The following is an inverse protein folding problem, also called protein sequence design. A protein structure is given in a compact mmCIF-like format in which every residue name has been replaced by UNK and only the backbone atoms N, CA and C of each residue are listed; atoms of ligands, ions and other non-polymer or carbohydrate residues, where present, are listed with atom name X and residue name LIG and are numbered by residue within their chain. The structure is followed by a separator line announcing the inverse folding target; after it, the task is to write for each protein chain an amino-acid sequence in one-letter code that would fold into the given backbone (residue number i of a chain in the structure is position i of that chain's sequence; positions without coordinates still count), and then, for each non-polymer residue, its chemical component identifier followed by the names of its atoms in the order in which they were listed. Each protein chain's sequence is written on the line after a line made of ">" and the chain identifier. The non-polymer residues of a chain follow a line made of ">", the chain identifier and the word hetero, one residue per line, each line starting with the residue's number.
data_IF_586482477213
#
_entry.id   IF_586482477213
#
_cell.length_a   1.000
_cell.length_b   1.000
_cell.length_c   1.000
_cell.angle_alpha   90.00
_cell.angle_beta   90.00
_cell.angle_gamma   90.00
#
_symmetry.space_group_name_H-M   'P 1'
#
loop_
_entity.id
_entity.type
_entity.pdbx_description
1 polymer ?
#
# COMPACT_ATOMS: atom_id res chain seq x y z
N UNK A 1 -41.66 -10.22 -20.29
CA UNK A 1 -42.04 -8.82 -20.15
C UNK A 1 -40.38 -8.65 -19.52
N UNK A 2 -40.02 -7.55 -20.66
CA UNK A 2 -38.82 -6.23 -20.12
C UNK A 2 -38.96 -5.65 -18.98
N UNK A 3 -38.39 -6.11 -18.39
CA UNK A 3 -38.30 -5.60 -16.70
C UNK A 3 -37.27 -4.10 -17.00
N UNK A 4 -37.87 -2.77 -16.75
CA UNK A 4 -37.54 -1.58 -16.44
C UNK A 4 -36.36 -1.79 -16.09
N UNK A 5 -34.84 -1.45 -16.16
CA UNK A 5 -33.93 -1.43 -15.13
C UNK A 5 -33.72 -0.17 -14.84
N UNK A 6 -34.23 -0.16 -13.43
CA UNK A 6 -33.75 1.05 -12.62
C UNK A 6 -32.91 1.31 -11.83
N UNK A 7 -31.39 1.36 -12.52
CA UNK A 7 -30.42 1.61 -12.31
C UNK A 7 -30.19 2.39 -11.01
N UNK A 8 -31.20 2.70 -10.25
CA UNK A 8 -31.48 3.81 -8.96
C UNK A 8 -32.62 3.51 -7.93
N UNK A 9 -32.91 2.28 -7.67
CA UNK A 9 -33.94 1.69 -6.17
C UNK A 9 -33.37 2.97 -5.46
N UNK A 10 -32.07 3.09 -5.11
CA UNK A 10 -31.66 3.78 -3.86
C UNK A 10 -31.05 5.29 -4.06
N UNK A 11 -31.62 5.99 -5.76
CA UNK A 11 -30.77 7.17 -5.78
C UNK A 11 -29.33 7.31 -6.55
N UNK A 12 -28.55 8.35 -6.34
CA UNK A 12 -27.30 8.90 -6.69
C UNK A 12 -26.69 7.89 -5.49
N UNK A 13 -26.74 7.54 -4.52
CA UNK A 13 -26.52 7.58 -3.23
C UNK A 13 -25.03 5.90 -3.34
N UNK A 14 -25.96 5.09 -3.75
CA UNK A 14 -25.15 3.98 -3.97
C UNK A 14 -23.86 3.96 -4.83
N UNK A 15 -23.93 4.38 -6.40
CA UNK A 15 -22.96 4.94 -7.17
C UNK A 15 -22.01 6.03 -6.11
N UNK A 16 -22.18 7.00 -5.68
CA UNK A 16 -21.51 7.79 -4.85
C UNK A 16 -20.47 7.08 -3.66
N UNK A 17 -21.69 6.22 -3.30
CA UNK A 17 -20.68 5.65 -1.80
C UNK A 17 -19.89 4.69 -2.53
N UNK A 18 -20.17 3.92 -3.62
CA UNK A 18 -19.17 2.74 -4.09
C UNK A 18 -17.83 3.35 -4.29
N UNK A 19 -18.40 4.74 -4.94
CA UNK A 19 -16.90 5.80 -5.66
C UNK A 19 -15.86 5.70 -4.46
N UNK A 20 -16.73 6.37 -3.10
CA UNK A 20 -16.19 6.83 -1.83
C UNK A 20 -15.20 5.72 -1.30
N UNK A 21 -16.02 4.21 -1.33
CA UNK A 21 -15.23 3.33 -0.65
C UNK A 21 -13.82 2.81 -1.86
N UNK A 22 -13.92 2.58 -3.25
CA UNK A 22 -13.20 3.17 -3.84
C UNK A 22 -11.61 3.67 -3.58
N UNK A 23 -12.59 5.18 -3.03
CA UNK A 23 -11.35 6.03 -2.93
C UNK A 23 -10.46 6.09 -1.65
N UNK A 24 -11.39 5.38 -0.62
CA UNK A 24 -10.75 5.30 0.82
C UNK A 24 -9.86 3.87 0.37
N UNK A 25 -10.58 2.73 -0.31
CA UNK A 25 -9.55 1.67 0.20
C UNK A 25 -8.23 1.61 -0.58
N UNK A 26 -8.35 2.89 -1.84
CA UNK A 26 -6.81 3.50 -3.14
C UNK A 26 -6.18 4.36 -1.80
N UNK A 27 -6.84 4.96 -1.19
CA UNK A 27 -5.80 6.01 -0.39
C UNK A 27 -4.94 4.96 0.51
N UNK A 28 -5.14 4.00 1.54
CA UNK A 28 -5.06 3.31 2.17
C UNK A 28 -3.85 2.26 1.58
N UNK A 29 -4.17 1.83 0.40
CA UNK A 29 -3.55 0.75 -0.77
C UNK A 29 -2.00 1.68 -0.63
N UNK A 30 -2.39 2.62 -1.18
CA UNK A 30 -1.38 3.33 -1.72
C UNK A 30 0.09 4.04 -0.95
N UNK A 31 -0.87 4.23 0.81
CA UNK A 31 -0.07 4.63 2.09
C UNK A 31 0.16 3.73 2.72
N UNK A 32 -0.04 2.49 2.50
CA UNK A 32 0.65 1.08 2.66
C UNK A 32 1.89 0.51 2.08
N UNK A 33 1.55 1.08 0.02
CA UNK A 33 2.37 0.55 -0.76
C UNK A 33 3.46 1.60 -0.85
N UNK A 34 3.56 3.08 -0.22
CA UNK A 34 4.57 3.71 0.29
C UNK A 34 5.49 3.06 1.49
N UNK A 35 4.51 2.96 2.31
CA UNK A 35 5.53 1.93 3.65
C UNK A 35 5.49 0.54 3.56
N UNK A 36 5.65 0.29 2.64
CA UNK A 36 6.26 -1.38 1.88
C UNK A 36 7.65 -1.05 1.35
N UNK A 37 7.68 0.17 0.52
CA UNK A 37 8.82 0.58 -0.40
C UNK A 37 9.85 1.18 1.09
N UNK A 38 9.89 1.91 2.10
CA UNK A 38 10.25 2.22 3.36
C UNK A 38 10.94 1.35 4.05
N UNK A 39 10.15 0.08 4.06
CA UNK A 39 10.56 -1.05 4.43
C UNK A 39 12.11 -1.97 4.65
N UNK A 40 13.16 -1.46 5.63
CA UNK A 40 14.12 -2.18 6.30
C UNK A 40 14.20 -3.53 6.27
N UNK A 41 12.93 -4.37 6.24
CA UNK A 41 12.91 -6.19 6.28
C UNK A 41 12.13 -6.50 5.37
N UNK A 42 12.28 -7.64 4.75
CA UNK A 42 11.53 -8.42 4.25
C UNK A 42 10.20 -8.76 4.63
N UNK A 43 10.02 -8.86 6.41
CA UNK A 43 8.72 -9.27 6.56
C UNK A 43 7.99 -8.23 7.02
N UNK A 44 8.32 -6.74 7.00
CA UNK A 44 7.84 -5.47 7.22
C UNK A 44 7.04 -5.22 6.00
N UNK A 45 8.08 -5.45 4.98
CA UNK A 45 7.86 -5.14 3.88
C UNK A 45 6.09 -5.94 2.96
N UNK A 46 6.32 -7.34 3.16
CA UNK A 46 5.19 -8.00 3.41
C UNK A 46 4.30 -7.72 3.86
N UNK A 47 3.80 -7.92 5.53
CA UNK A 47 3.04 -6.88 6.32
C UNK A 47 2.05 -5.93 5.26
N UNK A 48 3.12 -4.90 4.83
CA UNK A 48 2.74 -3.58 4.37
C UNK A 48 1.84 -4.09 2.80
N UNK A 49 2.78 -4.75 1.94
CA UNK A 49 1.73 -4.99 0.82
C UNK A 49 0.71 -5.80 1.25
N UNK A 50 0.78 -7.17 1.92
CA UNK A 50 -0.78 -7.77 2.21
C UNK A 50 -1.77 -6.75 3.19
N UNK A 51 -1.60 -5.66 3.79
CA UNK A 51 -2.37 -4.39 4.30
C UNK A 51 -2.61 -3.94 2.88
N UNK A 52 -2.26 -3.65 1.84
CA UNK A 52 -2.46 -2.79 1.02
C UNK A 52 -3.26 -3.73 -0.44
N UNK A 53 -2.79 -4.78 -0.34
CA UNK A 53 -4.12 -5.86 -0.68
C UNK A 53 -5.23 -5.87 -0.08
N UNK A 54 -5.35 -5.89 1.24
CA UNK A 54 -6.60 -6.19 2.10
C UNK A 54 -7.49 -4.66 1.17
N UNK A 55 -7.01 -3.64 1.38
CA UNK A 55 -7.54 -2.15 0.98
C UNK A 55 -8.01 -2.23 -0.40
N UNK A 56 -6.98 -2.04 -1.12
CA UNK A 56 -7.15 -2.28 -2.45
C UNK A 56 -8.35 -3.40 -3.25
N UNK A 57 -7.81 -4.47 -3.40
CA UNK A 57 -8.41 -5.98 -3.70
C UNK A 57 -10.17 -5.76 -2.39
N UNK A 58 -9.92 -5.67 -1.54
CA UNK A 58 -10.99 -5.89 -0.17
C UNK A 58 -11.82 -4.82 -0.31
N UNK A 59 -11.60 -3.76 0.37
CA UNK A 59 -12.16 -2.32 0.04
C UNK A 59 -12.60 -2.14 -1.28
N UNK A 60 -11.49 -0.96 -1.91
CA UNK A 60 -11.26 -0.61 -2.84
C UNK A 60 -12.45 -0.77 -4.40
N UNK A 61 -11.91 -2.59 -4.36
CA UNK A 61 -12.38 -3.34 -5.57
C UNK A 61 -14.10 -3.94 -5.14
N UNK A 62 -13.70 -4.98 -4.30
CA UNK A 62 -14.35 -5.84 -3.99
C UNK A 62 -16.04 -5.40 -3.11
N UNK A 63 -15.55 -4.68 -2.07
CA UNK A 63 -16.87 -3.83 -1.31
C UNK A 63 -17.42 -2.77 -2.23
N UNK A 64 -16.68 -1.74 -2.95
CA UNK A 64 -17.26 -0.99 -4.17
C UNK A 64 -18.37 -2.14 -5.40
N UNK A 65 -17.64 -2.96 -5.97
CA UNK A 65 -18.64 -3.33 -6.42
C UNK A 65 -19.94 -4.53 -5.97
N UNK A 66 -19.77 -4.69 -4.69
CA UNK A 66 -20.79 -5.30 -4.06
C UNK A 66 -21.74 -4.16 -3.73
N UNK A 67 -21.33 -2.98 -3.12
CA UNK A 67 -21.99 -2.42 -2.45
C UNK A 67 -22.92 -1.50 -3.96
N UNK A 68 -22.62 -1.57 -5.15
CA UNK A 68 -22.69 -0.84 -6.04
C UNK A 68 -23.77 -1.98 -6.87
N UNK A 69 -23.74 -3.20 -6.98
CA UNK A 69 -24.40 -4.33 -6.90
C UNK A 69 -25.70 -4.11 -5.97
N UNK A 70 -25.41 -4.53 -4.46
CA UNK A 70 -26.58 -3.72 -4.11
C UNK A 70 -27.51 -2.40 -4.30
N UNK A 71 -27.01 -1.55 -4.68
CA UNK A 71 -28.08 -0.75 -5.29
C UNK A 71 -28.58 -0.94 -6.73
N UNK A 72 -28.20 -1.95 -7.01
CA UNK A 72 -29.38 -2.55 -8.41
C UNK A 72 -30.43 -3.56 -7.89
N UNK A 73 -31.95 -2.83 -8.22
CA UNK A 73 -33.14 -3.54 -8.58
C UNK A 73 -33.39 -4.29 -9.94
N UNK A 74 -33.83 -5.06 -9.98
CA UNK A 74 -34.95 -5.29 -11.14
C UNK A 74 -35.94 -5.33 -10.66
N UNK A 75 -37.42 -4.54 -11.41
CA UNK A 75 -38.65 -4.53 -10.55
C UNK A 75 -39.13 -5.67 -10.75
N UNK A 76 -40.07 -6.43 -10.39
CA UNK A 76 -40.72 -7.72 -10.29
C UNK A 76 -39.97 -8.54 -9.13
N UNK A 77 -38.32 -8.85 -8.96
CA UNK A 77 -37.80 -9.84 -8.38
C UNK A 77 -36.96 -9.43 -7.37
N UNK A 78 -36.97 -10.27 -6.21
CA UNK A 78 -35.80 -9.54 -5.30
C UNK A 78 -34.61 -10.92 -5.74
N UNK A 79 -33.81 -9.50 -5.61
CA UNK A 79 -31.83 -10.12 -5.94
C UNK A 79 -31.76 -10.81 -4.61
N UNK A 80 -31.25 -12.40 -4.61
CA UNK A 80 -30.71 -12.75 -3.78
C UNK A 80 -28.96 -13.10 -4.16
N UNK A 81 -28.08 -13.25 -3.18
CA UNK A 81 -26.40 -13.48 -3.44
C UNK A 81 -26.19 -15.20 -2.80
N UNK A 82 -25.51 -15.88 -3.46
CA UNK A 82 -24.80 -16.83 -2.80
C UNK A 82 -23.97 -16.97 -2.15
N UNK A 83 -23.55 -16.79 -0.95
CA UNK A 83 -22.67 -16.50 0.17
C UNK A 83 -21.18 -17.28 -0.52
N UNK A 84 -21.08 -18.76 -0.84
CA UNK A 84 -20.00 -18.95 -1.54
C UNK A 84 -19.38 -18.09 -2.19
N UNK A 85 -20.03 -18.23 -3.58
CA UNK A 85 -19.33 -17.30 -4.84
C UNK A 85 -18.73 -15.60 -4.17
N UNK A 86 -19.82 -15.37 -3.15
CA UNK A 86 -19.49 -13.88 -2.62
C UNK A 86 -18.02 -13.78 -1.86
N UNK A 87 -17.47 -14.63 -1.35
CA UNK A 87 -16.68 -15.11 -0.69
C UNK A 87 -15.39 -15.78 -1.36
N UNK A 88 -15.66 -15.96 -2.57
CA UNK A 88 -14.79 -16.48 -3.80
C UNK A 88 -14.30 -15.10 -4.19
N UNK A 89 -15.38 -14.54 -4.78
CA UNK A 89 -14.84 -13.49 -5.61
C UNK A 89 -14.30 -12.33 -4.38
N UNK A 90 -14.20 -12.40 -3.34
CA UNK A 90 -13.46 -11.32 -1.84
C UNK A 90 -12.26 -11.93 -2.40
N UNK A 91 -12.18 -13.23 -2.54
CA UNK A 91 -10.70 -14.07 -2.29
C UNK A 91 -9.91 -13.79 -3.28
N UNK A 92 -10.97 -13.89 -4.66
CA UNK A 92 -10.00 -13.61 -5.75
C UNK A 92 -9.42 -11.81 -6.12
N UNK A 93 -10.44 -11.03 -5.13
CA UNK A 93 -9.89 -9.58 -5.59
C UNK A 93 -8.28 -9.30 -4.46
N UNK A 94 -8.33 -10.10 -3.46
CA UNK A 94 -7.60 -9.95 -2.62
C UNK A 94 -6.36 -10.50 -3.13
N UNK A 95 -6.16 -11.71 -3.67
CA UNK A 95 -5.27 -12.68 -3.78
C UNK A 95 -4.69 -11.78 -4.84
N UNK A 96 -5.57 -11.66 -6.07
CA UNK A 96 -5.02 -11.40 -7.34
C UNK A 96 -3.87 -9.57 -7.76
N UNK A 97 -4.65 -9.01 -6.60
CA UNK A 97 -3.89 -7.65 -6.21
C UNK A 97 -2.92 -7.74 -5.77
N UNK A 98 -3.04 -9.00 -4.09
CA UNK A 98 -1.48 -9.10 -3.74
C UNK A 98 -0.27 -9.86 -4.57
N UNK A 99 -1.02 -10.55 -5.48
CA UNK A 99 0.28 -11.10 -6.32
C UNK A 99 1.07 -9.79 -6.97
N UNK A 100 -0.05 -9.01 -7.74
CA UNK A 100 1.22 -7.94 -8.45
C UNK A 100 1.57 -7.23 -7.68
N UNK A 101 0.80 -6.67 -6.68
CA UNK A 101 1.57 -5.75 -5.62
C UNK A 101 2.87 -6.67 -5.15
N UNK A 102 3.22 -7.97 -4.85
CA UNK A 102 3.92 -8.42 -4.73
C UNK A 102 5.15 -8.54 -5.84
N UNK A 103 4.81 -8.88 -7.07
CA UNK A 103 5.75 -8.63 -8.10
C UNK A 103 6.58 -7.08 -8.58
N UNK A 104 5.97 -6.06 -8.02
CA UNK A 104 6.37 -4.97 -8.30
C UNK A 104 6.78 -4.77 -7.07
N UNK A 105 6.14 -5.00 -5.52
CA UNK A 105 6.98 -4.71 -4.33
C UNK A 105 7.66 -5.26 -4.05
N UNK A 106 8.41 -6.32 -4.68
CA UNK A 106 9.65 -7.35 -3.73
C UNK A 106 10.87 -6.63 -5.15
N UNK A 107 11.66 -6.14 -4.72
CA UNK A 107 13.05 -5.55 -5.30
C UNK A 107 13.08 -4.54 -6.33
N UNK A 108 13.31 -4.38 -7.81
CA UNK A 108 13.70 -3.11 -8.42
C UNK A 108 12.42 -3.49 -9.26
N UNK A 109 11.59 -2.35 -9.19
CA UNK A 109 10.16 -2.12 -10.08
C UNK A 109 10.88 -2.34 -11.76
N UNK A 110 10.57 -3.10 -12.40
CA UNK A 110 10.75 -2.20 -14.15
C UNK A 110 9.30 -2.61 -14.72
N UNK A 111 9.10 -1.93 -16.00
CA UNK A 111 7.97 -1.95 -16.55
C UNK A 111 7.55 -3.64 -17.05
N UNK A 112 8.23 -4.51 -17.10
CA UNK A 112 7.96 -5.71 -17.35
C UNK A 112 7.08 -6.25 -16.63
N UNK A 113 7.73 -6.11 -14.97
CA UNK A 113 6.53 -6.40 -13.93
C UNK A 113 5.22 -5.50 -13.51
N UNK A 114 5.98 -4.69 -14.30
CA UNK A 114 3.91 -3.37 -13.95
C UNK A 114 3.36 -4.76 -15.04
N UNK A 115 3.97 -4.72 -16.07
CA UNK A 115 2.80 -4.72 -17.45
C UNK A 115 1.92 -6.61 -17.14
N UNK A 116 3.24 -7.35 -16.64
CA UNK A 116 2.92 -8.99 -16.46
C UNK A 116 1.98 -8.37 -14.65
N UNK A 117 2.54 -7.94 -13.87
CA UNK A 117 1.30 -8.21 -12.62
C UNK A 117 -0.19 -7.46 -13.14
N UNK A 118 0.15 -6.15 -13.93
CA UNK A 118 -0.91 -5.52 -14.60
C UNK A 118 -2.20 -6.14 -14.69
N UNK A 119 -1.43 -7.27 -16.16
CA UNK A 119 -2.42 -8.18 -16.59
C UNK A 119 -3.03 -9.08 -15.94
N UNK A 120 -2.24 -10.19 -14.43
CA UNK A 120 -2.77 -10.46 -14.34
C UNK A 120 -3.72 -10.18 -12.99
N UNK A 121 -3.18 -9.24 -12.18
CA UNK A 121 -3.90 -8.48 -11.37
C UNK A 121 -5.46 -7.90 -12.02
N UNK A 122 -5.45 -7.84 -13.49
CA UNK A 122 -6.53 -6.86 -14.06
C UNK A 122 -7.83 -7.81 -14.64
N UNK A 123 -6.90 -9.27 -15.07
CA UNK A 123 -7.61 -10.12 -15.20
C UNK A 123 -8.18 -11.20 -14.24
N UNK A 124 -7.99 -10.76 -12.97
CA UNK A 124 -8.11 -11.26 -11.09
C UNK A 124 -9.09 -10.73 -10.86
N UNK A 125 -8.83 -9.23 -11.35
CA UNK A 125 -10.24 -8.49 -10.77
C UNK A 125 -11.24 -8.53 -12.13
N UNK A 126 -11.59 -8.69 -13.47
CA UNK A 126 -12.48 -8.73 -13.98
C UNK A 126 -13.30 -10.15 -13.96
N UNK A 127 -12.02 -11.23 -13.12
CA UNK A 127 -12.75 -12.45 -12.40
C UNK A 127 -13.01 -12.53 -11.75
N UNK A 128 -13.35 -11.82 -10.46
CA UNK A 128 -13.27 -11.53 -9.34
C UNK A 128 -15.21 -10.90 -9.96
N UNK A 129 -14.98 -9.85 -10.44
CA UNK A 129 -16.50 -9.02 -10.93
C UNK A 129 -16.99 -9.99 -11.34
N UNK A 130 -17.21 -11.20 -12.55
CA UNK A 130 -17.87 -11.78 -12.94
C UNK A 130 -18.39 -12.88 -11.75
N UNK A 131 -17.18 -13.35 -11.26
CA UNK A 131 -17.43 -14.27 -10.17
C UNK A 131 -18.76 -13.83 -9.11
N UNK A 132 -18.70 -12.57 -8.98
CA UNK A 132 -19.71 -11.67 -8.17
C UNK A 132 -20.74 -11.72 -8.13
N UNK A 133 -21.28 -11.61 -10.16
CA UNK A 133 -22.46 -11.36 -10.69
C UNK A 133 -23.05 -12.52 -10.90
N UNK A 134 -22.11 -13.47 -11.43
CA UNK A 134 -22.45 -15.05 -11.13
C UNK A 134 -23.18 -15.33 -9.88
N UNK A 135 -22.88 -14.75 -8.86
CA UNK A 135 -23.72 -15.56 -7.70
C UNK A 135 -25.17 -14.72 -7.44
N UNK A 136 -25.44 -13.28 -8.37
CA UNK A 136 -26.84 -13.32 -8.24
C UNK A 136 -27.57 -14.58 -8.43
N UNK A 137 -28.91 -14.06 -7.76
CA UNK A 137 -29.62 -15.09 -7.64
C UNK A 137 -31.33 -14.34 -7.82
N UNK A 138 -31.85 -14.72 -9.07
CA UNK A 138 -33.31 -14.12 -9.40
C UNK A 138 -33.86 -14.76 -10.18
N UNK A 139 -35.27 -14.64 -10.15
CA UNK A 139 -36.45 -15.40 -11.28
C UNK A 139 -36.03 -14.89 -12.47
N UNK A 140 -34.80 -15.74 -13.14
CA UNK A 140 -34.57 -15.03 -14.39
C UNK A 140 -33.25 -15.11 -15.03
N UNK A 141 -32.83 -15.50 -16.30
CA UNK A 141 -31.50 -15.89 -16.81
C UNK A 141 -31.00 -14.72 -16.81
N UNK A 142 -29.59 -14.66 -16.57
CA UNK A 142 -28.89 -13.83 -16.39
C UNK A 142 -28.09 -13.79 -18.34
N UNK A 143 -27.84 -13.17 -19.21
CA UNK A 143 -27.03 -13.39 -20.13
C UNK A 143 -25.90 -12.01 -20.61
N UNK A 144 -24.83 -12.44 -21.04
CA UNK A 144 -23.80 -10.88 -21.58
C UNK A 144 -23.70 -10.72 -23.12
N UNK A 145 -23.58 -9.67 -23.08
CA UNK A 145 -23.16 -9.13 -24.58
C UNK A 145 -21.43 -9.54 -24.55
N UNK A 146 -20.90 -9.61 -24.96
CA UNK A 146 -19.46 -10.36 -25.50
C UNK A 146 -18.61 -8.73 -25.18
N UNK A 147 -19.72 -7.76 -26.20
CA UNK A 147 -18.47 -6.32 -26.59
C UNK A 147 -18.45 -5.70 -25.32
N UNK A 148 -19.37 -5.56 -24.02
CA UNK A 148 -19.19 -4.37 -22.72
C UNK A 148 -18.44 -5.46 -22.06
N UNK A 149 -18.64 -6.77 -22.01
CA UNK A 149 -17.45 -7.53 -21.25
C UNK A 149 -16.10 -7.53 -22.14
N UNK A 150 -15.33 -7.78 -23.03
CA UNK A 150 -14.05 -7.27 -23.66
C UNK A 150 -13.68 -5.81 -23.12
N UNK A 151 -14.70 -4.55 -23.04
CA UNK A 151 -14.41 -3.82 -22.80
C UNK A 151 -14.08 -3.56 -21.28
N UNK A 152 -15.10 -4.02 -20.88
CA UNK A 152 -14.90 -3.97 -19.20
C UNK A 152 -13.35 -4.78 -18.50
N UNK A 153 -13.44 -6.16 -19.25
CA UNK A 153 -11.82 -6.37 -19.00
C UNK A 153 -10.51 -5.79 -18.84
N UNK A 154 -11.05 -5.04 -20.41
CA UNK A 154 -9.77 -4.26 -21.37
C UNK A 154 -9.58 -2.87 -19.94
N UNK A 155 -10.26 -2.63 -19.37
CA UNK A 155 -10.44 -1.12 -18.61
C UNK A 155 -9.69 -2.15 -16.97
N UNK A 156 -10.34 -2.95 -16.17
CA UNK A 156 -9.78 -3.64 -15.51
C UNK A 156 -8.24 -3.80 -15.38
N UNK A 157 -7.54 -4.13 -16.74
CA UNK A 157 -5.68 -4.41 -17.13
C UNK A 157 -5.49 -3.26 -17.09
N UNK A 158 -5.86 -2.14 -17.72
CA UNK A 158 -5.36 -0.89 -17.75
C UNK A 158 -5.47 -0.23 -16.55
N UNK A 159 -6.47 0.10 -15.64
CA UNK A 159 -6.66 0.11 -14.43
C UNK A 159 -5.68 -0.45 -13.30
N UNK A 160 -5.53 -1.94 -12.99
CA UNK A 160 -4.49 -2.30 -12.24
C UNK A 160 -3.39 -2.49 -13.07
N UNK A 161 -2.60 -1.74 -14.42
CA UNK A 161 -1.05 -1.71 -14.41
C UNK A 161 -0.71 0.07 -14.41
N UNK A 162 -2.26 0.68 -13.60
CA UNK A 162 -1.94 1.90 -13.74
C UNK A 162 -1.87 1.88 -12.25
N UNK A 163 -2.64 1.54 -11.25
CA UNK A 163 -2.22 1.18 -9.91
C UNK A 163 -0.85 0.63 -9.58
N UNK A 164 -0.49 -0.58 -10.22
CA UNK A 164 0.55 -1.18 -9.81
C UNK A 164 1.60 0.02 -10.14
N UNK A 165 1.52 0.50 -11.10
CA UNK A 165 2.91 1.61 -11.58
C UNK A 165 2.57 3.19 -10.59
N UNK A 166 1.67 3.68 -10.10
CA UNK A 166 1.14 4.38 -8.91
C UNK A 166 1.96 3.91 -7.44
N UNK A 167 1.62 2.74 -6.97
CA UNK A 167 2.12 1.89 -5.99
C UNK A 167 3.66 1.90 -5.71
N UNK A 168 4.44 2.06 -7.25
CA UNK A 168 5.59 2.35 -7.07
C UNK A 168 6.00 3.92 -7.65
N UNK A 169 5.55 4.49 -7.90
CA UNK A 169 5.88 5.84 -8.39
C UNK A 169 5.73 6.90 -7.65
N UNK A 170 4.49 7.01 -6.63
CA UNK A 170 3.53 7.77 -5.96
C UNK A 170 4.25 8.35 -4.21
N UNK A 171 4.49 9.50 -4.31
CA UNK A 171 4.96 9.65 -2.77
C UNK A 171 4.10 10.76 -2.79
N UNK A 172 3.91 11.34 -1.16
CA UNK A 172 3.49 12.53 -0.81
C UNK A 172 1.80 12.28 -0.23
N UNK A 173 1.02 13.06 0.88
CA UNK A 173 0.06 12.83 0.69
C UNK A 173 -1.45 13.49 -0.60
N UNK A 174 -0.63 14.55 -1.07
CA UNK A 174 -1.46 14.58 -1.95
C UNK A 174 -1.62 14.12 -3.43
N UNK A 175 -0.75 13.96 -3.74
CA UNK A 175 -0.41 12.44 -4.88
C UNK A 175 -1.05 11.75 -4.63
N UNK A 176 -0.76 11.16 -3.23
CA UNK A 176 -1.88 9.69 -2.87
C UNK A 176 -2.83 10.17 -3.34
N UNK A 177 -3.93 10.78 -2.52
CA UNK A 177 -5.34 11.10 -2.41
C UNK A 177 -5.34 11.86 -4.02
N UNK A 178 -5.00 12.47 -5.06
CA UNK A 178 -5.50 12.39 -6.20
C UNK A 178 -5.26 11.54 -7.40
N UNK A 179 -4.02 10.01 -6.80
CA UNK A 179 -3.97 9.21 -7.57
C UNK A 179 -5.08 8.33 -7.33
N UNK A 180 -5.80 8.28 -5.72
CA UNK A 180 -7.09 7.40 -5.53
C UNK A 180 -8.36 8.27 -6.03
N UNK A 181 -8.37 8.98 -6.49
CA UNK A 181 -9.93 9.36 -6.96
C UNK A 181 -9.46 9.42 -8.50
N UNK A 182 -8.12 9.17 -9.07
CA UNK A 182 -8.56 8.65 -10.12
C UNK A 182 -8.79 6.81 -10.35
N UNK A 183 -8.05 6.78 -9.50
CA UNK A 183 -8.20 4.92 -9.21
C UNK A 183 -10.35 4.85 -8.82
N UNK A 184 -10.02 5.35 -8.32
CA UNK A 184 -11.56 5.35 -7.79
C UNK A 184 -13.11 4.98 -9.35
N UNK A 185 -12.64 6.47 -10.33
CA UNK A 185 -13.16 6.54 -11.19
C UNK A 185 -12.62 5.49 -12.15
N UNK A 186 -11.64 4.80 -12.11
CA UNK A 186 -11.04 3.69 -13.53
C UNK A 186 -11.85 2.40 -12.56
N UNK A 187 -11.86 2.15 -10.82
CA UNK A 187 -12.45 1.04 -10.44
C UNK A 187 -13.80 1.22 -10.57
N UNK A 188 -14.66 2.03 -10.70
CA UNK A 188 -16.26 2.28 -10.81
C UNK A 188 -16.54 1.80 -12.59
N UNK A 189 -15.57 2.92 -12.94
CA UNK A 189 -15.72 2.68 -14.58
C UNK A 189 -15.92 1.09 -15.33
N UNK A 190 -14.55 0.42 -14.53
CA UNK A 190 -14.97 -1.14 -15.24
C UNK A 190 -16.33 -1.16 -14.63
N UNK A 191 -16.65 -1.60 -13.10
CA UNK A 191 -17.83 -2.09 -12.92
C UNK A 191 -18.73 -1.41 -13.87
N UNK A 192 -19.28 -0.56 -13.96
CA UNK A 192 -20.31 0.15 -14.73
C UNK A 192 -20.84 -0.29 -15.61
N UNK A 193 -19.60 -0.04 -16.94
CA UNK A 193 -19.11 -0.83 -18.00
C UNK A 193 -19.65 -2.16 -17.89
N UNK A 194 -18.94 -3.53 -16.81
CA UNK A 194 -19.27 -4.98 -16.62
C UNK A 194 -20.68 -4.41 -16.41
N UNK A 195 -21.84 -3.84 -15.81
CA UNK A 195 -22.87 -3.65 -15.96
C UNK A 195 -23.83 -3.88 -16.96
N UNK A 196 -23.22 -3.10 -17.90
CA UNK A 196 -23.78 -2.48 -18.99
C UNK A 196 -24.11 -4.35 -20.06
N UNK A 197 -23.21 -4.49 -19.91
CA UNK A 197 -23.46 -5.56 -21.10
C UNK A 197 -24.50 -6.96 -20.30
N UNK A 198 -24.92 -6.19 -19.42
CA UNK A 198 -26.23 -7.65 -18.45
C UNK A 198 -27.32 -7.11 -19.19
N UNK A 199 -27.92 -8.35 -19.76
CA UNK A 199 -29.64 -8.66 -19.93
C UNK A 199 -30.27 -9.99 -18.98
N UNK A 200 -31.40 -9.31 -18.54
CA UNK A 200 -31.83 -10.13 -17.43
C UNK A 200 -33.45 -10.56 -18.12
N UNK A 201 -33.54 -12.14 -18.64
CA UNK A 201 -34.44 -12.66 -19.28
C UNK A 201 -35.73 -12.91 -17.87
N UNK A 202 -36.96 -12.52 -17.18
CA UNK A 202 -37.48 -12.78 -16.56
C UNK A 202 -38.45 -13.45 -16.78
N UNK A 203 -37.92 -14.88 -15.94
CA UNK A 203 -39.33 -15.96 -15.78
C UNK A 203 -41.04 -15.87 -15.20
N UNK A 204 -41.94 -16.17 -15.55
CA UNK A 204 -42.64 -16.14 -15.05
C UNK A 204 -43.43 -17.12 -13.63
N UNK A 205 -42.35 -18.18 -13.66
CA UNK A 205 -42.44 -19.28 -12.50
C UNK A 205 -41.08 -18.92 -11.55
N UNK A 206 -41.59 -18.55 -10.20
CA UNK A 206 -40.79 -18.39 -8.89
C UNK A 206 -40.21 -19.51 -8.32
N UNK A 207 -38.61 -19.22 -8.92
CA UNK A 207 -37.50 -20.18 -8.43
C UNK A 207 -36.96 -20.16 -6.89
N UNK A 208 -37.47 -21.38 -6.08
CA UNK A 208 -36.66 -20.87 -4.26
C UNK A 208 -35.33 -20.72 -4.42
N UNK A 209 -34.81 -19.71 -4.43
CA UNK A 209 -33.64 -18.83 -3.96
C UNK A 209 -32.88 -19.86 -2.73
N UNK A 210 -31.78 -20.16 -2.63
CA UNK A 210 -31.09 -20.32 -1.25
C UNK A 210 -30.45 -19.01 -0.64
N UNK A 211 -30.18 -18.38 -1.66
CA UNK A 211 -29.39 -17.14 -1.25
C UNK A 211 -30.17 -15.94 -0.03
N UNK A 212 -29.12 -15.05 0.38
CA UNK A 212 -29.39 -14.38 1.83
C UNK A 212 -29.67 -12.77 0.39
N UNK A 213 -30.64 -12.45 1.05
CA UNK A 213 -31.29 -11.01 0.43
C UNK A 213 -29.93 -9.57 0.08
N UNK A 214 -30.33 -8.81 0.04
CA UNK A 214 -28.77 -7.43 0.01
C UNK A 214 -29.19 -7.19 1.55
N UNK A 215 -30.22 -7.16 1.95
CA UNK A 215 -30.17 -6.65 3.64
C UNK A 215 -29.35 -6.89 4.20
N UNK A 216 -29.92 -8.48 4.61
CA UNK A 216 -28.89 -9.37 5.62
C UNK A 216 -27.44 -9.27 5.50
N UNK A 217 -27.00 -9.33 3.71
CA UNK A 217 -25.76 -9.08 3.53
C UNK A 217 -25.23 -7.84 3.70
N UNK A 218 -25.02 -6.94 3.80
CA UNK A 218 -25.15 -5.54 3.83
C UNK A 218 -24.14 -5.50 5.19
N UNK A 219 -24.78 -5.86 6.26
CA UNK A 219 -24.00 -5.69 7.19
C UNK A 219 -23.19 -6.27 7.77
N UNK A 220 -22.62 -7.87 7.96
CA UNK A 220 -21.58 -8.01 7.57
C UNK A 220 -20.57 -7.69 7.26
N UNK A 221 -20.76 -7.76 5.73
CA UNK A 221 -19.79 -6.35 4.59
C UNK A 221 -19.17 -5.29 5.33
N UNK A 222 -20.49 -4.83 5.75
CA UNK A 222 -20.01 -2.70 6.21
C UNK A 222 -18.86 -3.53 7.61
N UNK A 223 -19.72 -4.25 8.46
CA UNK A 223 -18.91 -4.42 10.06
C UNK A 223 -17.53 -4.78 9.45
N UNK A 224 -17.07 -5.87 8.31
CA UNK A 224 -15.98 -6.60 7.92
C UNK A 224 -14.87 -5.16 7.23
N UNK A 225 -15.52 -4.10 6.60
CA UNK A 225 -15.07 -2.96 5.95
C UNK A 225 -14.20 -1.94 7.12
N UNK A 226 -14.99 -1.91 8.36
CA UNK A 226 -15.23 -0.89 9.42
C UNK A 226 -14.10 -1.35 9.66
N UNK A 227 -14.35 -2.58 10.20
CA UNK A 227 -12.80 -3.77 11.19
C UNK A 227 -11.47 -3.62 10.28
N UNK A 228 -11.60 -3.98 8.97
CA UNK A 228 -10.87 -3.61 8.32
C UNK A 228 -9.74 -2.80 8.11
N UNK A 229 -10.84 -1.65 7.83
CA UNK A 229 -10.44 -0.18 8.20
C UNK A 229 -9.53 0.25 8.71
N UNK A 230 -9.89 0.30 10.31
CA UNK A 230 -9.59 0.22 11.44
C UNK A 230 -8.71 -0.35 11.59
N UNK A 231 -8.38 -1.60 11.68
CA UNK A 231 -7.45 -2.31 11.94
C UNK A 231 -5.99 -2.42 11.29
N UNK A 232 -6.69 -1.70 9.56
CA UNK A 232 -5.18 -1.15 9.12
C UNK A 232 -4.77 0.43 9.90
N UNK A 233 -5.64 1.20 9.43
CA UNK A 233 -5.63 2.47 10.11
C UNK A 233 -4.98 2.36 11.78
N UNK A 234 -5.28 1.28 12.60
CA UNK A 234 -4.18 1.32 13.57
C UNK A 234 -3.25 0.83 13.54
N UNK A 235 -2.92 -0.49 12.44
CA UNK A 235 -1.70 -0.32 12.13
C UNK A 235 -0.44 0.37 11.35
N UNK A 236 -1.26 1.62 10.92
CA UNK A 236 -0.49 2.26 10.12
C UNK A 236 -0.12 3.35 11.59
N UNK A 237 -1.16 3.49 12.72
CA UNK A 237 -0.42 4.83 13.93
C UNK A 237 0.16 4.26 14.50
N UNK A 238 0.55 2.84 14.97
CA UNK A 238 1.40 2.05 15.62
C UNK A 238 2.75 1.56 14.74
N UNK A 239 2.60 1.91 13.83
CA UNK A 239 4.01 1.76 13.27
C UNK A 239 4.77 2.51 13.32
N UNK A 240 6.12 2.06 14.21
CA UNK A 240 7.05 2.93 14.84
C UNK A 240 7.74 4.26 13.99
N UNK A 241 7.56 5.45 14.89
CA UNK A 241 8.13 7.03 13.76
C UNK A 241 9.50 6.46 13.57
N UNK A 242 9.63 7.82 12.42
CA UNK A 242 11.25 7.78 12.36
C UNK A 242 11.81 7.82 14.08
N UNK A 243 11.68 9.10 14.93
CA UNK A 243 12.04 9.49 16.08
C UNK A 243 11.95 7.89 16.84
N UNK A 244 11.03 6.81 16.78
CA UNK A 244 11.20 5.47 17.71
C UNK A 244 12.27 4.78 17.06
N UNK A 245 12.05 5.04 16.09
CA UNK A 245 13.39 4.05 15.32
C UNK A 245 14.92 4.39 16.05
N UNK A 246 14.87 5.88 15.40
CA UNK A 246 16.33 6.11 15.98
C UNK A 246 16.51 6.45 17.67
N UNK A 247 15.41 6.65 18.45
CA UNK A 247 15.66 6.07 19.87
C UNK A 247 16.04 4.71 20.23
N UNK A 248 15.66 3.73 19.63
CA UNK A 248 15.83 2.25 19.56
C UNK A 248 17.12 1.98 19.20
N UNK A 249 17.76 2.70 18.11
CA UNK A 249 18.87 2.23 17.28
C UNK A 249 20.18 2.91 18.49
N UNK A 250 19.53 4.52 18.96
CA UNK A 250 20.57 4.84 19.95
C UNK A 250 20.37 4.00 21.28
N UNK A 251 19.71 3.31 21.90
CA UNK A 251 18.95 3.13 22.66
C UNK A 251 20.34 1.16 22.75
N UNK A 252 20.40 0.60 21.58
CA UNK A 252 20.68 -0.57 20.97
C UNK A 252 22.69 0.09 21.04
N UNK A 253 22.67 1.14 20.81
CA UNK A 253 24.15 1.40 19.93
C UNK A 253 24.73 1.41 21.66
N UNK A 254 23.96 2.08 22.56
CA UNK A 254 24.48 2.45 24.31
C UNK A 254 24.67 1.14 24.67
N UNK A 255 23.71 -0.13 24.53
CA UNK A 255 23.66 -1.18 24.75
C UNK A 255 24.45 -2.43 24.85
N UNK A 256 25.01 -2.07 23.44
CA UNK A 256 25.94 -2.77 22.79
C UNK A 256 27.47 -2.29 23.44
N UNK A 257 27.55 -0.54 23.13
CA UNK A 257 29.06 -0.04 24.17
C UNK A 257 29.01 -0.55 25.28
N UNK A 258 27.89 -0.89 26.07
CA UNK A 258 27.84 -0.91 27.46
C UNK A 258 28.62 -2.19 27.78
N UNK A 259 28.17 -3.11 26.80
CA UNK A 259 28.74 -4.55 26.81
C UNK A 259 29.87 -5.06 26.58
N UNK A 260 30.97 -4.32 25.86
CA UNK A 260 32.31 -4.44 25.82
C UNK A 260 33.43 -4.82 26.94
N UNK A 261 33.77 -5.69 26.79
CA UNK A 261 34.65 -6.05 28.00
C UNK A 261 35.09 -5.11 28.46
N UNK A 262 34.81 -5.20 29.68
CA UNK A 262 35.86 -4.09 30.32
C UNK A 262 37.88 -4.90 30.04
N UNK A 263 38.47 -3.72 29.98
CA UNK A 263 40.23 -4.15 30.00
C UNK A 263 39.85 -5.70 31.58
N UNK A 264 40.40 -6.72 31.06
CA UNK A 264 40.37 -7.82 31.88
C UNK A 264 41.69 -7.61 32.29
N UNK A 265 41.65 -8.43 33.62
CA UNK A 265 42.76 -7.78 34.67
C UNK A 265 44.03 -8.27 34.17
N UNK A 266 44.93 -6.71 34.09
CA UNK A 266 46.29 -6.79 33.71
C UNK A 266 46.94 -8.30 33.74
N UNK A 267 47.03 -9.04 33.20
CA UNK A 267 48.17 -10.53 33.75
C UNK A 267 49.65 -9.49 33.29
N UNK A 268 50.43 -9.61 34.36
CA UNK A 268 51.85 -8.62 34.46
C UNK A 268 52.23 -8.38 35.53
N UNK A 269 51.74 -9.26 36.49
CA UNK A 269 52.80 -9.30 37.60
C UNK A 269 54.45 -9.75 37.47
N UNK A 270 55.04 -8.87 36.79
CA UNK A 270 56.54 -8.42 36.33
C UNK A 270 57.07 -8.92 37.93
N UNK A 271 58.31 -9.95 37.93
CA UNK A 271 58.78 -9.74 39.59
C UNK A 271 59.85 -8.77 40.00
N UNK A 272 59.74 -8.37 40.88
CA UNK A 272 60.15 -6.96 41.87
C UNK A 272 61.83 -6.87 41.49
N UNK A 273 62.01 -6.14 40.55
CA UNK A 273 63.70 -5.99 40.78
C UNK A 273 64.45 -6.26 42.39
N UNK A 274 65.37 -6.74 42.12
CA UNK A 274 66.44 -6.51 43.03
C UNK A 274 67.00 -5.67 43.36
N UNK A 275 67.48 -5.17 44.48
CA UNK A 275 68.15 -4.14 45.13
C UNK A 275 69.76 -3.18 44.36
N UNK A 276 70.01 -2.53 44.68
CA UNK A 276 71.14 -1.96 43.88
C UNK A 276 72.79 -2.21 44.44
N UNK A 277 73.75 -2.77 44.22
CA UNK A 277 75.06 -2.32 44.77
C UNK A 277 75.59 -0.85 44.55
N UNK A 278 76.19 -0.23 45.15
CA UNK A 278 77.08 0.56 45.55
C UNK A 278 78.41 0.87 44.44
N UNK A 279 78.54 2.00 43.90
CA UNK A 279 79.67 2.13 42.83
C UNK A 279 79.39 3.22 42.03
N UNK A 280 80.07 4.26 43.15
CA UNK A 280 80.73 5.50 43.41
C UNK A 280 81.47 5.46 41.42
N UNK A 281 80.98 6.86 40.92
CA UNK A 281 82.03 8.27 40.11
C UNK A 281 81.18 8.88 39.46
N UNK A 282 80.94 9.78 39.53
CA UNK A 282 81.66 11.61 38.56
C UNK A 282 81.05 11.67 37.35
N UNK A 283 80.39 12.73 37.73
CA UNK A 283 79.95 14.24 36.86
C UNK A 283 79.35 14.45 35.30
N UNK A 284 78.75 15.28 35.22
CA UNK A 284 78.41 15.67 34.29
C UNK A 284 77.05 16.46 33.92
N UNK A 285 76.72 17.41 34.11
CA UNK A 285 75.41 18.37 34.17
C UNK A 285 75.28 19.08 33.27
N UNK A 286 74.40 18.81 31.97
CA UNK A 286 73.85 20.29 31.28
C UNK A 286 72.18 19.30 30.57
N UNK A 287 71.26 19.90 30.67
CA UNK A 287 69.57 20.14 30.65
C UNK A 287 69.55 20.66 29.45
N UNK A 288 67.96 20.66 28.86
CA UNK A 288 67.61 20.84 27.83
C UNK A 288 67.15 20.56 26.24
N UNK A 289 66.53 20.10 25.88
CA UNK A 289 65.00 20.44 26.21
C UNK A 289 64.20 20.03 24.87
N UNK A 290 63.17 19.54 24.67
CA UNK A 290 61.85 19.39 24.11
C UNK A 290 61.74 19.79 22.82
N UNK A 291 61.41 19.60 21.58
CA UNK A 291 60.25 19.23 21.52
C UNK A 291 59.28 19.91 20.09
N UNK A 292 59.61 19.19 19.30
CA UNK A 292 58.65 19.51 18.13
C UNK A 292 56.93 19.61 17.75
N UNK A 293 55.98 20.96 17.61
CA UNK A 293 55.06 21.13 18.12
C UNK A 293 54.64 21.30 16.80
N UNK A 294 53.81 20.67 16.53
CA UNK A 294 53.21 21.47 14.89
C UNK A 294 51.95 22.26 15.00
N UNK A 295 52.15 22.98 13.74
CA UNK A 295 51.28 23.95 13.36
C UNK A 295 49.72 23.98 13.02
N UNK A 296 48.81 24.82 13.81
CA UNK A 296 47.50 24.39 12.98
C UNK A 296 47.09 25.20 11.99
N UNK A 297 46.23 24.97 11.28
CA UNK A 297 45.85 25.68 10.10
C UNK A 297 44.83 27.03 9.63
N UNK A 298 45.38 27.49 8.98
CA UNK A 298 45.14 29.72 8.93
C UNK A 298 43.51 29.46 8.57
N UNK A 299 42.54 30.33 9.38
CA UNK A 299 41.13 30.59 8.94
C UNK A 299 41.18 31.19 7.28
N UNK A 300 40.41 31.30 6.78
CA UNK A 300 39.52 31.76 6.15
C UNK A 300 39.24 33.30 5.94
N UNK A 301 39.63 34.45 4.81
CA UNK A 301 39.42 35.52 5.02
C UNK A 301 37.96 36.32 4.29
N UNK A 302 37.09 37.07 4.72
CA UNK A 302 35.74 37.60 4.61
C UNK A 302 36.08 38.47 3.18
N UNK A 303 34.61 38.39 2.41
CA UNK A 303 34.13 39.45 2.01
C UNK A 303 34.36 39.90 0.58
N UNK A 304 33.70 40.01 -0.47
CA UNK A 304 33.57 40.46 -1.78
C UNK A 304 31.82 40.52 -2.23
N UNK A 305 31.64 41.14 -2.02
CA UNK A 305 30.00 41.86 -2.64
C UNK A 305 30.18 42.44 -3.57
N UNK A 306 29.83 41.61 -4.79
CA UNK A 306 29.23 42.21 -6.18
C UNK A 306 27.48 42.00 -6.78
N UNK A 307 26.83 43.03 -6.51
CA UNK A 307 25.84 43.35 -7.33
C UNK A 307 25.78 43.35 -8.24
N UNK A 308 25.54 42.74 -9.42
CA UNK A 308 24.46 43.14 -11.12
C UNK A 308 23.94 42.30 -11.44
N UNK A 309 22.61 42.63 -11.13
CA UNK A 309 21.52 43.88 -12.23
C UNK A 309 21.41 42.93 -13.27
N UNK A 310 20.57 42.90 -13.69
CA UNK A 310 20.03 43.10 -15.17
C UNK A 310 18.40 42.42 -14.95
N UNK A 311 17.87 42.65 -16.01
CA UNK A 311 16.03 42.66 -15.82
C UNK A 311 15.75 41.49 -16.78
N UNK A 312 14.39 41.11 -16.94
CA UNK A 312 13.57 40.47 -17.91
C UNK A 312 13.15 40.98 -19.56
N UNK A 313 13.47 40.24 -20.26
CA UNK A 313 13.00 40.58 -21.66
C UNK A 313 11.67 39.86 -21.99
N UNK A 314 10.64 40.77 -22.23
CA UNK A 314 9.40 40.58 -23.21
C UNK A 314 9.83 40.03 -24.48
N UNK A 315 9.41 39.51 -25.29
CA UNK A 315 8.70 39.79 -26.28
C UNK A 315 7.77 38.37 -27.20
N UNK A 316 6.72 38.46 -26.85
CA UNK A 316 5.96 37.78 -28.44
C UNK A 316 5.92 36.20 -28.39
#
# INVERSE_FOLDING_TARGET
>A
MSGQIHHFEYGVITPVLSYALSVLGSVLALTCAVRAREADSTGRRARWIAGASIALGGTAIWTMHFIAMLGFGVEGTTIRYGVPLTVVSLVLAIVSVGIGLSLVGFGRANFVKILGGGLFTGVGVAAMHYTGMAGMQLDGTIRYDPVPVVLSVLIAVVAAIVALWLSVRVRGGWAIAGSALIMGVAVNGMHFTGMTAMRVELHSETVRHTGVTSGTLLVPIVVGVIVGVIGLVYAMLSAPSDEDRAALAYIESRRNAGAAPGPGPADGAGPAPAGPPAGRGRRGVIAAGDAFAPQPPRAPTPGGSGFHGFEPRKKT
#
